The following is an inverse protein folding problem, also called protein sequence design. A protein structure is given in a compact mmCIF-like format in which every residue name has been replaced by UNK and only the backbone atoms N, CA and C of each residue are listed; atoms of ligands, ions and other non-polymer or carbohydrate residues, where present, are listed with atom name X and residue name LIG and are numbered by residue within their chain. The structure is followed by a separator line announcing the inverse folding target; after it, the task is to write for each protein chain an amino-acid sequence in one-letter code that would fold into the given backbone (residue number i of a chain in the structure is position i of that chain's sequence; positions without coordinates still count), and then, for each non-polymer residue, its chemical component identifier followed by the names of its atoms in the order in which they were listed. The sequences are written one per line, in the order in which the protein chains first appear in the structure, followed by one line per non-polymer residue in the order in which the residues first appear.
data_IF_182836572560
#
_entry.id   IF_182836572560
#
_cell.length_a   1.000
_cell.length_b   1.000
_cell.length_c   1.000
_cell.angle_alpha   90.00
_cell.angle_beta   90.00
_cell.angle_gamma   90.00
#
_symmetry.space_group_name_H-M   'P 1'
#
loop_
_entity.id
_entity.type
_entity.pdbx_description
1 polymer ?
#
# COMPACT_ATOMS: atom_id res chain seq x y z
N UNK A 1 -37.97 -38.61 27.78
CA UNK A 1 -36.56 -39.03 26.37
C UNK A 1 -38.15 -38.74 25.73
N UNK A 2 -37.39 -37.47 24.58
CA UNK A 2 -38.20 -36.63 23.45
C UNK A 2 -37.98 -34.89 23.92
N UNK A 3 -37.49 -34.54 23.09
CA UNK A 3 -37.38 -32.59 22.84
C UNK A 3 -36.12 -32.20 22.80
N UNK A 4 -35.18 -32.94 22.73
CA UNK A 4 -33.80 -32.09 21.68
C UNK A 4 -33.79 -32.58 20.22
N UNK A 5 -34.15 -31.67 19.34
CA UNK A 5 -33.00 -31.16 18.48
C UNK A 5 -33.96 -30.47 17.51
N UNK A 6 -34.80 -29.38 17.27
CA UNK A 6 -34.55 -28.48 16.46
C UNK A 6 -34.73 -27.03 17.08
N UNK A 7 -33.30 -26.60 17.60
CA UNK A 7 -33.20 -25.21 17.50
C UNK A 7 -33.62 -24.82 15.67
N UNK A 8 -34.14 -23.41 15.75
CA UNK A 8 -34.28 -23.09 14.48
C UNK A 8 -33.23 -22.24 13.64
N UNK A 9 -32.90 -23.11 12.67
CA UNK A 9 -31.22 -22.38 12.23
C UNK A 9 -31.87 -21.03 11.97
N UNK A 10 -30.56 -20.23 13.16
CA UNK A 10 -30.41 -18.74 13.13
C UNK A 10 -30.31 -18.87 11.53
N UNK A 11 -30.92 -18.31 10.75
CA UNK A 11 -31.07 -17.73 9.59
C UNK A 11 -30.18 -16.68 8.60
N UNK A 12 -29.20 -16.24 9.97
CA UNK A 12 -27.63 -15.39 9.92
C UNK A 12 -26.72 -16.69 9.36
N UNK A 13 -27.21 -17.42 10.42
CA UNK A 13 -26.10 -18.76 9.63
C UNK A 13 -25.97 -19.36 8.34
N UNK A 14 -27.40 -19.70 8.00
CA UNK A 14 -27.60 -20.42 6.91
C UNK A 14 -27.23 -19.25 5.69
N UNK A 15 -27.52 -17.66 5.53
CA UNK A 15 -27.28 -16.55 4.84
C UNK A 15 -25.89 -16.70 4.99
N UNK A 16 -25.06 -16.90 6.10
CA UNK A 16 -23.76 -16.92 5.79
C UNK A 16 -22.97 -17.95 5.18
N UNK A 17 -23.25 -18.96 5.05
CA UNK A 17 -23.10 -20.36 4.50
C UNK A 17 -23.25 -20.06 2.77
N UNK A 18 -24.86 -19.86 2.92
CA UNK A 18 -25.28 -19.79 1.37
C UNK A 18 -24.35 -18.58 0.53
N UNK A 19 -23.80 -17.75 1.36
CA UNK A 19 -23.41 -16.14 0.55
C UNK A 19 -21.71 -16.93 0.68
N UNK A 20 -20.88 -17.66 0.85
CA UNK A 20 -19.97 -18.64 1.46
C UNK A 20 -19.66 -19.47 -0.23
N UNK A 21 -20.82 -19.92 0.17
CA UNK A 21 -20.58 -21.17 -1.31
C UNK A 21 -20.75 -20.40 -2.89
N UNK A 22 -21.79 -19.21 -2.86
CA UNK A 22 -21.73 -18.58 -3.56
C UNK A 22 -20.76 -17.89 -3.75
N UNK A 23 -19.79 -16.94 -2.98
CA UNK A 23 -18.33 -16.55 -3.34
C UNK A 23 -17.66 -17.92 -4.14
N UNK A 24 -17.49 -18.68 -3.48
CA UNK A 24 -16.95 -19.72 -4.24
C UNK A 24 -17.28 -19.96 -4.98
N UNK A 25 -17.92 -20.63 -5.61
CA UNK A 25 -18.46 -20.98 -7.05
C UNK A 25 -18.38 -19.31 -8.36
N UNK A 26 -18.31 -18.12 -7.49
CA UNK A 26 -17.81 -17.41 -8.32
C UNK A 26 -16.34 -17.25 -9.18
N UNK A 27 -15.96 -17.22 -8.13
CA UNK A 27 -13.99 -17.42 -8.02
C UNK A 27 -13.71 -18.24 -9.01
N UNK A 28 -14.47 -20.04 -8.93
CA UNK A 28 -14.33 -21.28 -9.94
C UNK A 28 -14.46 -20.79 -11.07
N UNK A 29 -16.05 -20.04 -11.20
CA UNK A 29 -16.24 -19.17 -12.61
C UNK A 29 -15.48 -18.71 -13.37
N UNK A 30 -14.96 -17.75 -12.58
CA UNK A 30 -14.01 -16.68 -13.14
C UNK A 30 -13.10 -17.36 -13.60
N UNK A 31 -12.47 -18.01 -12.31
CA UNK A 31 -11.05 -18.26 -12.80
C UNK A 31 -11.38 -19.66 -14.01
N UNK A 32 -12.55 -20.52 -14.33
CA UNK A 32 -12.54 -20.53 -15.27
C UNK A 32 -13.01 -20.52 -17.10
N UNK A 33 -13.50 -19.39 -17.00
CA UNK A 33 -13.81 -18.44 -17.89
C UNK A 33 -12.35 -17.30 -18.29
N UNK A 34 -11.82 -16.99 -17.37
CA UNK A 34 -10.78 -15.83 -17.66
C UNK A 34 -9.27 -16.83 -17.97
N UNK A 35 -9.30 -17.90 -17.18
CA UNK A 35 -8.25 -19.05 -17.13
C UNK A 35 -7.33 -18.94 -16.18
N UNK A 36 -6.66 -19.67 -15.12
CA UNK A 36 -5.86 -19.60 -14.08
C UNK A 36 -5.05 -18.40 -14.12
N UNK A 37 -4.11 -18.31 -15.21
CA UNK A 37 -3.18 -17.33 -15.50
C UNK A 37 -3.65 -16.02 -15.54
N UNK A 38 -4.95 -15.66 -15.81
CA UNK A 38 -5.06 -14.36 -15.96
C UNK A 38 -5.87 -13.60 -14.94
N UNK A 39 -6.89 -14.86 -13.49
CA UNK A 39 -6.82 -14.27 -12.43
C UNK A 39 -5.87 -13.45 -11.74
N UNK A 40 -5.56 -12.03 -12.34
CA UNK A 40 -4.73 -11.48 -10.76
C UNK A 40 -4.20 -12.27 -9.14
N UNK A 41 -3.27 -12.86 -9.26
CA UNK A 41 -2.57 -13.31 -8.17
C UNK A 41 -2.55 -12.65 -7.03
N UNK A 42 -2.39 -12.57 -5.43
CA UNK A 42 -2.17 -11.72 -4.47
C UNK A 42 -0.95 -11.10 -4.69
N UNK A 43 0.21 -12.18 -5.55
CA UNK A 43 1.58 -12.37 -5.93
C UNK A 43 1.83 -11.09 -6.95
N UNK A 44 0.70 -11.36 -8.03
CA UNK A 44 0.70 -10.14 -8.90
C UNK A 44 0.63 -8.82 -8.45
N UNK A 45 -0.31 -8.68 -7.44
CA UNK A 45 -0.54 -7.29 -7.00
C UNK A 45 0.70 -6.83 -6.40
N UNK A 46 1.13 -7.59 -5.44
CA UNK A 46 2.27 -7.40 -4.37
C UNK A 46 3.15 -6.86 -5.58
N UNK A 47 3.31 -7.13 -6.68
CA UNK A 47 4.53 -7.29 -7.71
C UNK A 47 4.45 -6.13 -8.45
N UNK A 48 3.07 -5.66 -8.50
CA UNK A 48 3.14 -4.15 -9.33
C UNK A 48 3.02 -2.89 -8.20
N UNK A 49 2.80 -3.40 -6.83
CA UNK A 49 2.88 -2.35 -5.63
C UNK A 49 4.76 -2.26 -5.28
N UNK A 50 5.10 -3.22 -5.52
CA UNK A 50 6.82 -3.65 -5.49
C UNK A 50 7.38 -2.27 -6.77
N UNK A 51 6.90 -2.38 -7.71
CA UNK A 51 7.34 -1.89 -8.65
C UNK A 51 7.15 -0.10 -8.66
N UNK A 52 5.38 -0.16 -8.39
CA UNK A 52 5.17 1.65 -8.02
C UNK A 52 6.35 2.42 -7.23
N UNK A 53 6.56 1.48 -5.88
CA UNK A 53 7.41 1.99 -5.11
C UNK A 53 8.65 2.14 -5.47
N UNK A 54 9.47 0.95 -6.34
CA UNK A 54 10.23 1.20 -6.84
C UNK A 54 10.59 3.03 -8.03
N UNK A 55 9.30 2.87 -8.49
CA UNK A 55 9.52 4.24 -9.59
C UNK A 55 9.09 5.19 -8.66
N UNK A 56 8.76 5.03 -7.47
CA UNK A 56 8.53 6.53 -6.60
C UNK A 56 9.84 6.83 -5.75
N UNK A 57 10.51 5.18 -5.18
CA UNK A 57 11.88 6.06 -5.33
C UNK A 57 12.72 6.87 -6.10
N UNK A 58 13.14 5.64 -6.98
CA UNK A 58 13.45 6.44 -8.54
C UNK A 58 13.33 8.15 -8.62
N UNK A 59 12.07 8.66 -8.80
CA UNK A 59 11.88 9.89 -8.84
C UNK A 59 12.63 10.82 -7.63
N UNK A 60 12.07 10.35 -6.76
CA UNK A 60 12.36 10.83 -4.80
C UNK A 60 14.29 10.94 -5.37
N UNK A 61 14.38 9.86 -5.68
CA UNK A 61 16.20 9.77 -5.89
C UNK A 61 16.84 10.84 -7.11
N UNK A 62 16.05 11.56 -8.16
CA UNK A 62 16.37 12.30 -8.93
C UNK A 62 16.01 13.91 -8.57
N UNK A 63 14.83 14.03 -8.01
CA UNK A 63 14.32 15.36 -7.13
C UNK A 63 15.47 15.24 -6.20
N UNK A 64 16.08 14.44 -5.50
CA UNK A 64 16.68 14.92 -4.53
C UNK A 64 18.16 15.21 -5.05
N UNK A 65 19.07 14.63 -6.05
CA UNK A 65 20.20 15.09 -6.93
C UNK A 65 20.13 16.43 -7.42
N UNK A 66 18.18 16.90 -8.70
CA UNK A 66 18.68 17.71 -8.68
C UNK A 66 18.31 19.33 -7.70
N UNK A 67 17.46 19.08 -6.30
CA UNK A 67 17.95 19.91 -5.06
C UNK A 67 19.13 20.10 -5.24
N UNK A 68 20.19 19.24 -4.76
CA UNK A 68 21.61 18.85 -4.29
C UNK A 68 22.16 19.88 -5.22
N UNK A 69 22.20 19.62 -6.86
CA UNK A 69 23.21 20.67 -7.24
C UNK A 69 22.83 21.80 -7.21
N UNK A 70 21.29 22.32 -7.13
CA UNK A 70 21.18 23.79 -6.78
C UNK A 70 21.08 24.32 -6.11
N UNK A 71 21.65 23.68 -4.74
CA UNK A 71 22.09 24.43 -3.34
C UNK A 71 23.86 24.20 -3.57
N UNK A 72 24.43 23.74 -4.81
CA UNK A 72 25.82 23.15 -4.67
C UNK A 72 26.52 24.77 -5.40
N UNK A 73 25.39 24.95 -6.75
CA UNK A 73 25.36 26.37 -7.51
C UNK A 73 24.99 27.52 -6.57
N UNK A 74 24.66 27.07 -5.40
CA UNK A 74 24.06 28.57 -4.85
C UNK A 74 25.19 29.47 -4.42
N UNK A 75 25.86 30.86 -4.61
CA UNK A 75 26.42 31.49 -3.79
C UNK A 75 26.29 31.46 -2.67
N UNK A 76 27.49 31.63 -1.96
CA UNK A 76 27.61 31.68 -0.59
C UNK A 76 27.12 32.88 0.01
N UNK A 77 25.89 33.60 0.43
CA UNK A 77 25.90 34.40 0.63
C UNK A 77 25.95 34.89 2.16
N UNK A 78 27.41 35.13 2.53
CA UNK A 78 27.71 35.84 3.53
C UNK A 78 27.18 35.74 4.71
N UNK A 79 26.89 34.47 5.77
CA UNK A 79 27.08 34.73 7.03
C UNK A 79 28.49 35.57 7.77
N UNK A 80 28.77 36.45 7.49
CA UNK A 80 29.56 37.76 8.29
C UNK A 80 28.93 37.39 9.39
N UNK A 81 28.95 36.45 10.76
CA UNK A 81 29.02 36.95 12.07
C UNK A 81 29.90 37.94 12.58
N UNK A 82 29.24 39.13 12.51
CA UNK A 82 29.95 40.09 13.52
C UNK A 82 30.25 39.45 14.50
N UNK A 83 31.95 39.36 14.95
CA UNK A 83 32.49 39.31 16.38
C UNK A 83 31.45 40.39 17.66
N UNK A 84 30.90 40.00 18.52
CA UNK A 84 30.22 40.91 19.12
C UNK A 84 31.99 41.02 20.09
N UNK A 85 32.15 42.02 20.15
CA UNK A 85 33.55 42.96 20.51
C UNK A 85 33.22 43.01 21.41
N UNK A 86 33.49 42.32 22.64
CA UNK A 86 33.71 43.05 23.82
C UNK A 86 33.81 44.36 24.20
N UNK A 87 32.71 45.31 24.64
CA UNK A 87 33.24 46.16 25.34
C UNK A 87 33.39 46.04 26.98
N UNK A 88 35.60 46.42 27.06
CA UNK A 88 35.65 46.47 28.31
C UNK A 88 35.15 47.67 28.84
N UNK A 89 35.15 47.57 30.01
CA UNK A 89 34.93 48.34 31.31
C UNK A 89 33.95 49.30 31.48
#
# INVERSE_FOLDING_TARGET
MATELTQPMNFAVVSRVLVSVAAEVATGVQRAVVGSDNVRTARENAWDAIQADRARAAARAETARAVAAMIAVAPAGRRRAKPLTSAHR
#
